data_IF_988762452920
#
_entry.id   IF_988762452920
#
_cell.length_a   1.000
_cell.length_b   1.000
_cell.length_c   1.000
_cell.angle_alpha   90.00
_cell.angle_beta   90.00
_cell.angle_gamma   90.00
#
_symmetry.space_group_name_H-M   'P 1'
#
loop_
_entity.id
_entity.type
_entity.pdbx_description
1 polymer ?
#
# COMPACT_ATOMS: atom_id res chain seq x y z
N UNK A 1 -46.27 2.89 -15.37
CA UNK A 1 -44.92 3.22 -14.92
C UNK A 1 -44.02 2.16 -14.42
N UNK A 2 -42.78 1.94 -15.63
CA UNK A 2 -41.58 1.09 -14.96
C UNK A 2 -40.58 1.72 -14.01
N UNK A 3 -40.31 1.13 -12.84
CA UNK A 3 -39.36 1.67 -12.10
C UNK A 3 -38.08 2.01 -12.55
N UNK A 4 -37.31 3.08 -13.03
CA UNK A 4 -36.18 3.94 -13.47
C UNK A 4 -35.02 2.17 -13.16
N UNK A 5 -34.05 1.71 -13.06
CA UNK A 5 -33.16 0.88 -12.23
C UNK A 5 -32.23 1.73 -11.86
N UNK A 6 -31.91 1.46 -10.71
CA UNK A 6 -30.68 2.47 -10.15
C UNK A 6 -29.35 1.91 -10.13
N UNK A 7 -28.88 2.02 -10.94
CA UNK A 7 -27.48 2.44 -11.68
C UNK A 7 -26.13 2.50 -10.06
N UNK A 8 -26.20 1.46 -9.50
CA UNK A 8 -25.28 1.15 -9.12
C UNK A 8 -23.70 2.52 -9.39
N UNK A 9 -23.38 3.07 -8.29
CA UNK A 9 -22.55 4.08 -8.38
C UNK A 9 -21.41 2.99 -8.18
N UNK A 10 -20.30 3.01 -8.80
CA UNK A 10 -19.23 2.66 -9.15
C UNK A 10 -18.67 3.57 -8.32
N UNK A 11 -18.22 3.26 -7.18
CA UNK A 11 -17.26 3.95 -5.61
C UNK A 11 -16.22 4.96 -6.36
N UNK A 12 -15.63 5.91 -6.81
CA UNK A 12 -14.47 6.28 -6.85
C UNK A 12 -13.67 6.01 -5.37
N UNK A 13 -12.74 5.99 -5.36
CA UNK A 13 -11.67 6.01 -4.51
C UNK A 13 -11.31 7.48 -4.53
N UNK A 14 -11.90 8.29 -3.39
CA UNK A 14 -11.65 9.39 -2.90
C UNK A 14 -10.68 9.76 -1.92
N UNK A 15 -9.81 11.17 -2.21
CA UNK A 15 -8.87 11.48 -1.00
C UNK A 15 -9.56 11.52 0.33
N UNK A 16 -10.57 11.11 0.49
CA UNK A 16 -11.23 11.34 1.63
C UNK A 16 -11.35 9.85 2.14
N UNK A 17 -11.86 9.21 1.30
CA UNK A 17 -11.35 7.48 1.78
C UNK A 17 -10.33 7.51 1.41
N UNK A 18 -8.84 7.85 1.14
CA UNK A 18 -7.98 7.30 1.59
C UNK A 18 -7.39 7.51 2.81
N UNK A 19 -7.93 9.23 3.17
CA UNK A 19 -7.56 9.80 4.42
C UNK A 19 -8.37 9.07 5.57
N UNK A 20 -9.05 8.44 5.50
CA UNK A 20 -10.28 7.44 6.50
C UNK A 20 -9.59 6.45 7.06
N UNK A 21 -9.00 5.57 5.70
CA UNK A 21 -8.55 4.24 5.96
C UNK A 21 -6.59 4.22 6.17
N UNK A 22 -6.25 5.29 5.94
CA UNK A 22 -4.93 5.79 6.03
C UNK A 22 -4.27 6.67 7.45
N UNK A 23 -5.41 7.19 7.96
CA UNK A 23 -5.40 8.48 9.06
C UNK A 23 -3.66 8.60 9.51
N UNK A 24 -3.31 7.46 10.05
CA UNK A 24 -1.97 7.84 10.63
C UNK A 24 -0.83 6.43 10.10
N UNK A 25 0.45 6.72 10.68
CA UNK A 25 1.71 5.92 9.88
C UNK A 25 1.38 4.61 10.56
N UNK A 26 0.80 4.03 11.60
CA UNK A 26 0.30 2.85 12.44
C UNK A 26 -0.68 2.03 11.64
N UNK A 27 -1.72 2.71 10.84
CA UNK A 27 -2.81 2.47 10.12
C UNK A 27 -2.05 1.97 8.99
N UNK A 28 -1.12 2.76 7.97
CA UNK A 28 0.02 2.36 7.18
C UNK A 28 0.46 0.94 7.36
N UNK A 29 1.26 0.80 8.51
CA UNK A 29 1.43 -0.22 9.13
C UNK A 29 0.85 -1.84 9.59
N UNK A 30 0.16 -1.09 9.82
CA UNK A 30 -1.38 -2.75 9.83
C UNK A 30 -1.69 -2.76 8.06
N UNK A 31 -1.67 -2.07 7.45
CA UNK A 31 -1.69 -2.31 6.24
C UNK A 31 -0.81 -3.58 5.59
N UNK A 32 0.35 -3.04 5.92
CA UNK A 32 1.55 -3.48 4.90
C UNK A 32 1.31 -5.22 6.02
N UNK A 33 1.18 -5.35 7.09
CA UNK A 33 1.40 -6.13 8.19
C UNK A 33 0.19 -7.12 7.09
N UNK A 34 -0.96 -6.55 7.19
CA UNK A 34 -2.24 -7.77 7.07
C UNK A 34 -1.62 -8.23 5.51
N UNK A 35 -1.38 -7.29 4.04
CA UNK A 35 -0.36 -7.90 3.56
C UNK A 35 0.53 -8.91 3.29
N UNK A 36 1.23 -8.36 3.62
CA UNK A 36 2.57 -9.72 4.17
C UNK A 36 2.00 -10.92 4.57
N UNK A 37 1.19 -11.20 5.63
CA UNK A 37 0.71 -12.04 6.43
C UNK A 37 -0.96 -12.11 6.96
N UNK A 38 -1.75 -12.41 5.94
CA UNK A 38 -2.80 -12.65 6.47
C UNK A 38 -3.17 -12.97 7.64
N UNK A 39 -5.19 -12.49 8.58
CA UNK A 39 -5.29 -12.92 9.78
C UNK A 39 -3.93 -12.27 10.81
N UNK A 40 -3.08 -11.51 10.20
CA UNK A 40 -1.76 -11.49 11.48
C UNK A 40 -1.37 -12.63 12.16
N UNK A 41 -0.96 -13.62 11.53
CA UNK A 41 -0.30 -15.12 11.67
C UNK A 41 0.82 -15.02 11.44
N UNK A 42 1.64 -15.17 11.86
CA UNK A 42 3.59 -15.44 10.75
C UNK A 42 4.36 -16.21 11.86
N UNK A 43 5.01 -17.18 10.95
CA UNK A 43 6.13 -17.99 11.85
C UNK A 43 6.97 -17.38 12.82
N UNK A 44 7.08 -17.07 13.42
CA UNK A 44 8.05 -17.04 14.66
C UNK A 44 9.68 -17.62 14.50
N UNK A 45 10.71 -16.60 14.56
CA UNK A 45 11.60 -17.75 14.32
C UNK A 45 12.08 -18.46 14.94
N UNK A 46 12.12 -17.67 16.91
CA UNK A 46 12.34 -18.44 17.82
C UNK A 46 11.55 -19.55 18.29
N UNK A 47 10.28 -19.13 18.15
CA UNK A 47 9.28 -20.73 18.31
C UNK A 47 8.91 -21.73 17.41
N UNK A 48 9.30 -21.16 15.80
CA UNK A 48 9.49 -21.78 14.78
C UNK A 48 7.33 -22.24 14.41
N UNK A 49 6.90 -21.72 15.04
CA UNK A 49 4.98 -22.21 15.24
C UNK A 49 4.57 -20.76 14.57
N UNK A 50 3.48 -21.22 14.24
CA UNK A 50 2.72 -20.27 13.78
C UNK A 50 1.92 -19.56 15.06
N UNK A 51 1.86 -18.02 14.68
CA UNK A 51 1.39 -17.19 16.11
C UNK A 51 0.51 -15.61 15.48
N UNK A 52 -0.27 -15.36 16.22
CA UNK A 52 -0.28 -13.99 16.10
C UNK A 52 1.08 -13.19 17.10
N UNK A 53 0.95 -11.91 15.92
CA UNK A 53 2.09 -10.76 16.78
C UNK A 53 1.20 -9.66 17.25
N UNK A 54 1.79 -9.01 18.54
CA UNK A 54 0.72 -8.40 18.85
C UNK A 54 1.55 -7.06 18.00
N UNK A 55 0.90 -5.25 18.07
CA UNK A 55 1.63 -4.18 17.97
C UNK A 55 2.28 -3.58 19.20
N UNK A 56 3.78 -3.43 18.93
CA UNK A 56 4.25 -2.70 19.88
C UNK A 56 4.69 -0.97 19.78
N UNK A 57 3.64 -0.88 20.88
CA UNK A 57 3.49 0.65 21.08
C UNK A 57 5.25 1.43 20.71
N UNK A 58 5.19 2.23 19.47
CA UNK A 58 6.83 3.77 19.56
C UNK A 58 7.24 3.02 18.63
N UNK A 59 7.23 1.59 18.11
CA UNK A 59 8.18 1.31 17.14
C UNK A 59 7.94 0.41 16.14
N UNK A 60 8.30 0.40 15.04
CA UNK A 60 8.05 -0.43 13.50
C UNK A 60 7.86 -1.68 13.68
N UNK A 61 7.39 -2.84 15.18
CA UNK A 61 7.66 -4.09 15.45
C UNK A 61 6.56 -3.92 16.14
N UNK A 62 6.24 -5.82 15.54
CA UNK A 62 5.27 -6.50 16.06
C UNK A 62 6.27 -7.50 17.27
N UNK A 63 5.38 -7.46 18.28
CA UNK A 63 5.69 -9.04 19.43
C UNK A 63 5.13 -10.14 19.04
N UNK A 64 5.70 -11.75 18.78
CA UNK A 64 4.98 -12.55 19.84
C UNK A 64 4.89 -12.95 20.58
N UNK A 65 3.43 -13.58 20.68
CA UNK A 65 2.41 -13.28 21.96
C UNK A 65 2.83 -14.79 22.99
N UNK A 66 4.20 -15.34 22.31
CA UNK A 66 4.46 -16.48 23.33
C UNK A 66 6.35 -16.21 23.66
N UNK A 67 6.77 -15.64 22.99
CA UNK A 67 8.37 -15.63 23.17
C UNK A 67 8.56 -13.71 23.42
N UNK A 68 8.01 -12.80 22.83
CA UNK A 68 8.05 -11.34 23.10
C UNK A 68 9.62 -11.31 22.07
N UNK A 69 9.24 -11.97 20.65
CA UNK A 69 10.27 -11.99 19.54
C UNK A 69 9.78 -11.28 18.91
N UNK A 70 10.23 -9.91 18.08
CA UNK A 70 10.16 -8.49 17.38
C UNK A 70 10.07 -9.04 16.11
N UNK A 71 9.11 -9.20 15.13
CA UNK A 71 9.02 -8.94 13.86
C UNK A 71 8.56 -7.73 13.04
N UNK A 72 9.51 -7.52 11.92
CA UNK A 72 9.21 -6.03 11.22
C UNK A 72 8.71 -5.90 10.07
N UNK A 73 7.86 -5.72 9.83
CA UNK A 73 6.83 -5.91 8.39
C UNK A 73 7.54 -5.04 7.24
N UNK A 74 8.47 -4.24 7.84
CA UNK A 74 8.87 -2.91 6.70
C UNK A 74 10.21 -3.76 6.26
N UNK A 75 11.03 -5.16 6.96
CA UNK A 75 12.09 -5.72 6.27
C UNK A 75 11.93 -5.73 5.22
N UNK A 76 13.06 -5.27 4.35
CA UNK A 76 13.24 -5.71 2.98
C UNK A 76 12.38 -4.78 1.76
N UNK A 77 11.42 -3.62 2.42
CA UNK A 77 10.75 -2.90 2.02
C UNK A 77 11.83 -1.18 1.36
N UNK A 78 10.94 -0.60 0.47
CA UNK A 78 11.75 0.69 0.61
C UNK A 78 11.10 1.60 1.11
N UNK A 79 10.35 1.48 2.11
CA UNK A 79 9.74 1.83 3.83
C UNK A 79 11.21 1.96 4.85
N UNK A 80 11.87 0.97 5.11
CA UNK A 80 12.64 0.09 6.29
C UNK A 80 13.89 1.47 6.31
N UNK A 81 14.22 1.77 5.45
CA UNK A 81 15.44 3.08 5.25
C UNK A 81 15.01 4.39 5.05
N UNK A 82 13.53 4.42 5.37
CA UNK A 82 13.32 6.10 4.93
C UNK A 82 13.06 6.69 6.07
N UNK A 83 13.09 8.09 6.42
CA UNK A 83 12.81 8.53 7.94
C UNK A 83 11.87 9.41 7.58
N UNK A 84 10.48 9.12 5.84
CA UNK A 84 9.63 9.79 5.85
C UNK A 84 8.65 8.98 5.96
N UNK A 85 7.31 9.67 6.76
CA UNK A 85 6.33 9.24 7.46
C UNK A 85 5.76 8.31 6.25
N UNK A 86 5.14 6.93 6.40
CA UNK A 86 4.73 6.23 6.30
C UNK A 86 3.03 6.63 5.28
N UNK A 87 2.60 7.64 5.64
CA UNK A 87 1.34 7.83 5.46
C UNK A 87 1.86 8.69 3.92
N UNK A 88 3.18 9.45 3.67
CA UNK A 88 3.48 10.28 2.86
C UNK A 88 3.57 9.40 1.79
N UNK A 89 4.12 8.23 2.12
CA UNK A 89 4.54 7.19 0.69
C UNK A 89 3.38 6.60 0.37
N UNK A 90 2.63 6.46 1.29
CA UNK A 90 0.79 5.42 0.70
C UNK A 90 -0.09 6.72 -0.28
N UNK A 91 0.15 8.05 0.37
CA UNK A 91 -0.22 8.63 -0.67
C UNK A 91 0.57 9.24 -1.46
N UNK A 92 1.45 9.76 -1.88
CA UNK A 92 2.04 9.65 -3.26
C UNK A 92 1.82 8.52 -4.29
N UNK A 93 1.79 6.75 -3.52
CA UNK A 93 1.38 5.89 -4.59
C UNK A 93 -0.11 6.22 -4.84
N UNK A 94 -1.38 6.64 -3.81
CA UNK A 94 -2.55 6.67 -4.15
C UNK A 94 -2.64 7.78 -5.69
N UNK A 95 -2.04 8.77 -5.50
CA UNK A 95 -1.57 9.67 -6.23
C UNK A 95 -1.16 9.16 -7.70
N UNK A 96 -0.77 8.32 -7.34
CA UNK A 96 -0.03 8.32 -9.12
C UNK A 96 -1.09 6.95 -9.28
N UNK A 97 -1.47 6.52 -8.44
CA UNK A 97 -2.78 5.89 -9.00
C UNK A 97 -4.13 6.47 -9.40
N UNK A 98 -4.15 7.51 -9.14
CA UNK A 98 -5.52 8.38 -9.08
C UNK A 98 -5.08 9.08 -10.41
N UNK A 99 -4.32 9.52 -10.96
CA UNK A 99 -3.76 10.24 -12.03
C UNK A 99 -3.47 9.59 -13.12
N UNK A 100 -3.76 10.01 -14.55
CA UNK A 100 -3.74 9.40 -15.63
C UNK A 100 -2.21 9.81 -16.31
N UNK A 101 -2.18 11.00 -15.60
CA UNK A 101 -1.14 11.95 -15.93
C UNK A 101 0.64 11.75 -15.05
N UNK A 102 1.83 11.94 -15.55
CA UNK A 102 2.99 11.93 -14.63
C UNK A 102 2.91 12.39 -13.37
N UNK A 103 3.47 12.30 -12.32
CA UNK A 103 3.14 13.70 -11.05
C UNK A 103 4.51 14.02 -11.21
N UNK A 104 4.64 15.10 -10.70
CA UNK A 104 5.52 16.04 -10.64
C UNK A 104 5.76 16.27 -9.30
N UNK A 105 7.03 15.62 -9.10
CA UNK A 105 7.60 16.01 -7.37
C UNK A 105 7.39 17.72 -6.48
N UNK A 106 7.06 18.62 -7.42
CA UNK A 106 6.44 19.86 -7.06
C UNK A 106 5.24 19.39 -6.59
N UNK A 107 4.25 18.94 -7.42
CA UNK A 107 3.15 18.57 -6.67
C UNK A 107 3.04 18.49 -5.52
N UNK A 108 3.75 16.73 -5.14
CA UNK A 108 3.63 16.09 -4.32
C UNK A 108 4.26 17.18 -2.73
N UNK A 109 5.38 17.86 -3.32
CA UNK A 109 5.55 19.20 -2.68
C UNK A 109 4.69 19.59 -1.83
N UNK A 110 4.04 19.92 -2.71
CA UNK A 110 3.05 21.22 -2.09
C UNK A 110 1.77 20.40 -1.34
N UNK A 111 1.36 19.00 -1.98
CA UNK A 111 -0.06 18.49 -1.52
C UNK A 111 0.75 18.01 0.27
N UNK A 112 2.03 17.38 0.40
CA UNK A 112 2.33 16.54 1.49
C UNK A 112 3.24 17.61 2.38
N UNK A 113 3.84 18.74 1.85
CA UNK A 113 4.63 20.05 2.51
C UNK A 113 5.86 19.09 2.89
N UNK A 114 6.34 17.93 2.23
CA UNK A 114 7.90 17.63 2.44
C UNK A 114 8.40 18.73 1.46
N UNK A 115 9.97 18.16 1.61
CA UNK A 115 10.97 19.12 1.46
C UNK A 115 10.74 18.95 -0.67
N UNK A 116 11.34 19.86 -1.12
CA UNK A 116 11.80 19.01 -2.84
C UNK A 116 12.11 17.32 -2.97
N UNK A 117 13.19 17.86 -2.23
CA UNK A 117 14.07 16.27 -1.92
C UNK A 117 13.52 15.11 -1.85
N UNK A 118 13.09 15.35 -0.77
CA UNK A 118 11.96 14.32 -0.43
C UNK A 118 10.80 13.69 -0.89
N UNK A 119 10.14 14.64 -1.83
CA UNK A 119 9.23 13.90 -3.02
C UNK A 119 10.02 13.71 -4.48
N UNK A 120 10.81 14.24 -4.62
CA UNK A 120 11.62 13.51 -5.76
C UNK A 120 12.03 12.04 -5.58
N UNK A 121 12.72 12.20 -4.26
CA UNK A 121 13.75 10.80 -3.88
C UNK A 121 12.21 9.62 -3.75
N UNK A 122 11.30 10.17 -3.13
CA UNK A 122 10.20 9.17 -2.90
C UNK A 122 9.55 8.65 -3.95
N UNK A 123 9.48 9.44 -5.02
CA UNK A 123 8.71 9.57 -6.26
C UNK A 123 9.70 8.64 -6.94
N UNK A 124 10.60 8.82 -7.63
CA UNK A 124 11.85 8.13 -8.08
C UNK A 124 12.00 6.97 -7.82
N UNK A 125 12.06 6.21 -6.30
CA UNK A 125 11.93 5.19 -5.45
C UNK A 125 10.39 4.01 -5.85
N UNK A 126 9.40 4.81 -5.93
CA UNK A 126 8.56 4.16 -6.35
C UNK A 126 8.24 3.89 -7.84
N UNK A 127 8.77 4.47 -8.32
CA UNK A 127 8.61 4.21 -10.11
C UNK A 127 9.80 3.81 -10.71
N UNK A 128 11.11 3.22 -9.63
CA UNK A 128 11.96 2.16 -9.84
C UNK A 128 11.02 1.24 -9.78
N UNK A 129 10.73 0.77 -8.38
CA UNK A 129 9.39 -0.77 -7.94
C UNK A 129 9.00 -0.46 -8.91
N UNK A 130 8.29 0.15 -10.24
CA UNK A 130 7.18 -0.06 -10.70
C UNK A 130 7.61 -0.46 -12.17
N UNK A 131 9.41 -0.26 -12.21
CA UNK A 131 9.66 -0.26 -13.72
C UNK A 131 10.77 -1.45 -13.66
N UNK A 132 10.95 -1.67 -12.14
CA UNK A 132 12.14 -3.13 -12.18
C UNK A 132 10.86 -4.19 -12.27
N UNK A 133 10.99 -4.92 -12.96
CA UNK A 133 10.16 -6.64 -12.64
C UNK A 133 10.47 -7.16 -11.15
N UNK A 134 10.63 -6.40 -10.32
CA UNK A 134 10.67 -7.33 -8.87
C UNK A 134 9.31 -7.40 -8.42
N UNK A 135 9.16 -8.96 -8.04
CA UNK A 135 7.72 -9.27 -7.67
C UNK A 135 7.41 -8.56 -5.97
N UNK A 136 8.08 -7.83 -6.01
CA UNK A 136 7.63 -7.77 -4.23
C UNK A 136 6.62 -6.64 -4.34
N UNK A 137 6.16 -6.31 -5.48
CA UNK A 137 4.91 -5.11 -5.61
C UNK A 137 3.68 -6.29 -5.45
N UNK A 138 3.01 -5.89 -4.09
CA UNK A 138 1.68 -6.70 -3.66
C UNK A 138 0.69 -6.37 -4.99
N UNK A 139 0.38 -7.09 -5.81
CA UNK A 139 -0.99 -6.99 -6.56
C UNK A 139 -1.91 -7.00 -5.53
N UNK A 140 -2.84 -6.11 -5.31
CA UNK A 140 -4.27 -6.45 -5.09
C UNK A 140 -4.93 -7.11 -6.50
N UNK A 141 -5.23 -8.20 -5.97
CA UNK A 141 -5.84 -9.03 -6.94
C UNK A 141 -7.33 -8.65 -7.43
N UNK A 142 -7.10 -7.43 -8.17
CA UNK A 142 -8.32 -7.18 -8.86
C UNK A 142 -8.19 -7.68 -9.57
N UNK A 143 -9.34 -8.53 -10.10
CA UNK A 143 -9.65 -9.74 -11.19
C UNK A 143 -9.80 -9.18 -12.37
N UNK A 144 -9.27 -8.72 -13.41
CA UNK A 144 -9.04 -8.28 -14.94
C UNK A 144 -9.41 -9.70 -15.46
N UNK A 145 -10.97 -9.34 -15.94
CA UNK A 145 -12.01 -10.34 -16.71
C UNK A 145 -11.38 -9.34 -17.76
N UNK A 146 -9.90 -9.50 -18.78
CA UNK A 146 -9.83 -9.52 -19.80
C UNK A 146 -10.26 -11.14 -20.76
N UNK A 147 -11.89 -11.10 -21.10
CA UNK A 147 -12.07 -11.73 -22.29
C UNK A 147 -12.28 -10.96 -23.92
N UNK A 148 -11.00 -11.16 -24.19
CA UNK A 148 -10.71 -10.54 -25.53
C UNK A 148 -10.31 -12.00 -26.15
N UNK A 149 -11.06 -12.21 -27.35
CA UNK A 149 -10.64 -13.33 -27.99
C UNK A 149 -11.87 -13.88 -29.02
N UNK A 150 -12.10 -13.29 -30.19
CA UNK A 150 -11.06 -13.04 -31.75
C UNK A 150 -12.36 -13.39 -32.64
N UNK A 151 -12.23 -13.02 -33.88
CA UNK A 151 -12.58 -13.82 -35.35
C UNK A 151 -13.27 -13.06 -36.43
N UNK A 152 -12.76 -12.31 -37.34
CA UNK A 152 -12.42 -12.29 -38.68
C UNK A 152 -13.54 -13.31 -39.12
N UNK A 153 -14.45 -12.68 -40.53
CA UNK A 153 -14.10 -12.63 -41.75
C UNK A 153 -15.47 -12.42 -42.56
N UNK A 154 -15.61 -11.85 -43.29
CA UNK A 154 -16.43 -11.98 -44.65
C UNK A 154 -18.09 -11.86 -44.90
#
# INVERSE_FOLDING_TARGET
MKPRPRIAKKRFYSVADFNREFANDDACLEYIKEQRWPNGVTKCEKCSIERKHHRVTGRTAYACDHCGNHIYPLTGSVFAKSATSLKTWFYVIYLMGSTSSSLSAKRIQRETGVTYKTAWRTLRQIRRLLTSEDPQVVQPTTEMDNGDASGLRE
#
